data_IF_285278176134
#
_entry.id   IF_285278176134
#
_cell.length_a   1.000
_cell.length_b   1.000
_cell.length_c   1.000
_cell.angle_alpha   90.00
_cell.angle_beta   90.00
_cell.angle_gamma   90.00
#
_symmetry.space_group_name_H-M   'P 1'
#
loop_
_entity.id
_entity.type
_entity.pdbx_description
1 polymer ?
#
# COMPACT_ATOMS: atom_id res chain seq x y z
N UNK A 1 -6.03 -37.75 32.30
CA UNK A 1 -5.76 -37.48 30.46
C UNK A 1 -4.55 -37.16 30.23
N UNK A 2 -3.72 -37.99 29.78
CA UNK A 2 -2.35 -38.23 29.75
C UNK A 2 -2.05 -37.48 28.18
N UNK A 3 -1.21 -36.47 28.42
CA UNK A 3 -0.87 -35.97 27.03
C UNK A 3 0.42 -36.62 26.35
N UNK A 4 0.05 -37.26 24.98
CA UNK A 4 1.06 -37.51 24.98
C UNK A 4 2.29 -37.07 23.80
N UNK A 5 3.27 -37.25 24.60
CA UNK A 5 4.64 -36.29 24.14
C UNK A 5 4.52 -36.29 22.78
N UNK A 6 4.87 -37.39 21.93
CA UNK A 6 5.16 -37.87 20.55
C UNK A 6 4.63 -36.73 19.35
N UNK A 7 3.53 -36.05 19.53
CA UNK A 7 3.06 -35.44 18.49
C UNK A 7 3.34 -33.83 18.50
N UNK A 8 3.99 -33.47 19.70
CA UNK A 8 4.83 -32.07 19.25
C UNK A 8 6.08 -32.31 18.39
N UNK A 9 6.59 -32.97 18.32
CA UNK A 9 7.97 -33.23 17.24
C UNK A 9 7.99 -33.19 15.82
N UNK A 10 6.45 -33.47 15.47
CA UNK A 10 6.85 -33.71 13.65
C UNK A 10 5.84 -32.56 12.94
N UNK A 11 5.69 -31.45 13.86
CA UNK A 11 4.93 -29.72 13.26
C UNK A 11 5.65 -28.90 13.27
N UNK A 12 7.04 -28.70 13.40
CA UNK A 12 8.01 -27.92 12.68
C UNK A 12 8.42 -28.75 11.40
N UNK A 13 7.18 -28.45 10.31
CA UNK A 13 7.07 -28.28 9.11
C UNK A 13 8.55 -27.90 8.45
N UNK A 14 9.25 -28.14 7.42
CA UNK A 14 10.30 -28.53 6.98
C UNK A 14 10.22 -27.16 6.42
N UNK A 15 10.88 -25.62 7.32
CA UNK A 15 11.04 -24.58 6.95
C UNK A 15 12.76 -25.23 5.98
N UNK A 16 12.51 -24.69 5.14
CA UNK A 16 13.95 -24.92 4.53
C UNK A 16 15.02 -24.73 4.62
N UNK A 17 15.55 -24.45 6.26
CA UNK A 17 16.39 -23.77 6.94
C UNK A 17 17.05 -22.78 6.80
N UNK A 18 16.78 -22.41 5.60
CA UNK A 18 17.87 -21.20 4.46
C UNK A 18 17.34 -19.65 4.73
N UNK A 19 16.30 -19.71 5.51
CA UNK A 19 16.01 -18.05 5.99
C UNK A 19 16.54 -17.68 6.98
N UNK A 20 16.73 -16.90 6.99
CA UNK A 20 16.95 -15.85 9.01
C UNK A 20 16.04 -14.89 8.94
N UNK A 21 15.11 -15.26 9.58
CA UNK A 21 14.00 -13.80 10.47
C UNK A 21 15.38 -12.74 10.64
N UNK A 22 14.76 -11.60 10.64
CA UNK A 22 15.51 -10.36 11.29
C UNK A 22 14.63 -9.84 12.48
N UNK A 23 15.25 -9.64 13.44
CA UNK A 23 14.10 -8.88 15.40
C UNK A 23 13.68 -6.92 14.55
N UNK A 24 13.09 -7.38 13.63
CA UNK A 24 12.84 -5.67 12.91
C UNK A 24 11.28 -6.24 13.44
N UNK A 25 10.65 -5.79 13.59
CA UNK A 25 8.67 -5.32 13.67
C UNK A 25 8.34 -4.17 13.15
N UNK A 26 7.33 -3.71 12.50
CA UNK A 26 6.55 -2.58 12.83
C UNK A 26 4.97 -3.09 12.54
N UNK A 27 4.87 -2.23 14.31
CA UNK A 27 3.28 -2.82 14.51
C UNK A 27 2.20 -1.11 13.70
N UNK A 28 1.32 -1.29 13.81
CA UNK A 28 0.17 -0.21 13.91
C UNK A 28 0.57 0.97 14.79
N UNK A 29 -0.01 2.15 14.38
CA UNK A 29 0.67 3.23 15.10
C UNK A 29 -0.82 3.99 14.93
N UNK A 30 -1.60 4.26 16.15
CA UNK A 30 -3.12 4.83 15.99
C UNK A 30 -2.66 6.28 16.72
N UNK A 31 -1.12 6.66 17.45
CA UNK A 31 -0.75 8.31 17.04
C UNK A 31 -0.93 8.75 15.62
N UNK A 32 -0.41 8.00 15.06
CA UNK A 32 -0.39 8.76 13.73
C UNK A 32 -1.68 9.18 12.78
N UNK A 33 -1.90 10.13 12.87
CA UNK A 33 -2.96 10.83 12.53
C UNK A 33 -3.05 11.68 11.00
N UNK A 34 -4.24 11.95 10.50
CA UNK A 34 -4.51 13.30 9.61
C UNK A 34 -5.18 13.63 9.96
N UNK A 35 -5.69 15.14 9.37
CA UNK A 35 -6.73 16.07 9.61
C UNK A 35 -7.69 15.22 7.88
N UNK A 36 -8.73 15.14 8.34
CA UNK A 36 -9.81 15.08 6.44
C UNK A 36 -11.18 15.29 6.87
N UNK A 37 -11.42 15.77 5.54
CA UNK A 37 -12.70 15.90 5.58
C UNK A 37 -13.51 15.13 6.46
N UNK A 38 -14.75 15.78 6.99
CA UNK A 38 -15.97 15.21 7.62
C UNK A 38 -17.22 15.77 7.46
N UNK A 39 -18.11 14.57 7.17
CA UNK A 39 -19.69 15.08 6.91
C UNK A 39 -20.18 14.35 7.85
N UNK A 40 -21.49 14.98 8.45
CA UNK A 40 -22.20 14.33 9.37
C UNK A 40 -23.29 13.79 8.69
N UNK A 41 -23.62 12.68 9.07
CA UNK A 41 -24.71 11.55 8.47
C UNK A 41 -25.42 12.82 7.68
N UNK A 42 -25.85 12.24 6.38
CA UNK A 42 -27.40 12.93 5.59
C UNK A 42 -28.40 12.68 6.62
N UNK A 43 -28.96 13.71 6.63
CA UNK A 43 -30.97 14.08 7.44
C UNK A 43 -31.82 14.01 6.38
N UNK A 44 -32.41 12.75 6.12
CA UNK A 44 -33.52 12.89 5.55
C UNK A 44 -34.68 13.89 5.34
N UNK A 45 -34.43 15.23 5.86
CA UNK A 45 -35.02 15.85 6.29
C UNK A 45 -34.18 16.84 4.91
N UNK A 46 -33.17 16.74 4.53
CA UNK A 46 -31.89 17.56 3.64
C UNK A 46 -32.41 17.34 2.22
N UNK A 47 -33.13 16.28 1.86
CA UNK A 47 -33.76 16.06 0.76
C UNK A 47 -35.29 16.66 0.23
N UNK A 48 -35.97 16.81 1.70
CA UNK A 48 -36.87 17.76 1.30
C UNK A 48 -37.12 19.71 1.89
N UNK A 49 -36.20 19.56 2.40
CA UNK A 49 -35.83 20.83 2.92
C UNK A 49 -34.60 21.32 3.01
N UNK A 50 -33.51 21.63 1.31
CA UNK A 50 -32.43 21.94 1.70
C UNK A 50 -31.81 22.91 2.35
N UNK A 51 -32.69 24.15 2.97
CA UNK A 51 -32.20 25.50 4.13
C UNK A 51 -32.36 24.24 5.15
N UNK A 52 -32.84 23.41 5.67
CA UNK A 52 -32.42 22.75 6.77
C UNK A 52 -31.23 21.88 7.37
N UNK A 53 -30.62 21.84 5.75
CA UNK A 53 -29.53 20.66 5.52
C UNK A 53 -29.02 20.25 7.33
N UNK A 54 -28.39 19.40 7.42
CA UNK A 54 -27.43 19.32 8.84
C UNK A 54 -26.24 20.22 8.69
N UNK A 55 -25.39 20.88 7.58
CA UNK A 55 -24.39 21.45 7.15
C UNK A 55 -25.03 23.02 7.73
N UNK A 56 -26.38 23.14 7.07
CA UNK A 56 -26.89 25.02 7.30
C UNK A 56 -27.23 24.85 8.64
N UNK A 57 -27.78 23.57 9.64
CA UNK A 57 -27.28 24.08 10.98
C UNK A 57 -26.73 24.19 11.55
N UNK A 58 -25.88 23.40 11.61
CA UNK A 58 -24.33 23.62 12.16
C UNK A 58 -23.64 25.04 12.08
N UNK A 59 -23.63 25.33 10.50
CA UNK A 59 -23.21 26.70 10.24
C UNK A 59 -24.29 28.06 11.40
N UNK A 60 -25.26 28.10 10.83
CA UNK A 60 -26.09 28.41 12.03
C UNK A 60 -25.94 28.72 13.17
N UNK A 61 -25.72 27.59 13.94
CA UNK A 61 -25.15 27.85 15.56
C UNK A 61 -23.95 28.48 15.39
N UNK A 62 -22.69 28.15 14.59
CA UNK A 62 -21.63 28.77 15.12
C UNK A 62 -22.12 30.48 14.83
N UNK A 63 -22.96 30.62 13.44
CA UNK A 63 -22.92 32.17 13.75
C UNK A 63 -23.56 33.10 14.33
N UNK A 64 -24.59 32.28 15.01
CA UNK A 64 -25.55 32.98 16.53
C UNK A 64 -24.86 32.79 17.63
N UNK A 65 -23.75 32.38 17.79
CA UNK A 65 -22.48 32.43 18.79
C UNK A 65 -22.04 34.16 19.54
N UNK A 66 -21.97 34.23 20.37
CA UNK A 66 -20.99 35.54 21.09
C UNK A 66 -19.61 35.08 19.97
N UNK A 67 -18.81 36.50 20.05
CA UNK A 67 -17.57 36.37 19.11
C UNK A 67 -16.84 36.07 20.60
N UNK A 68 -16.83 36.74 21.83
CA UNK A 68 -16.17 36.02 22.86
C UNK A 68 -16.11 34.51 22.99
N UNK A 69 -17.25 33.87 23.14
CA UNK A 69 -17.24 32.42 22.75
C UNK A 69 -17.12 31.25 21.78
N UNK A 70 -17.04 32.16 20.70
CA UNK A 70 -16.14 31.36 18.99
C UNK A 70 -14.84 31.40 19.57
N UNK A 71 -14.08 32.43 19.55
CA UNK A 71 -12.58 32.62 19.94
C UNK A 71 -11.95 32.07 21.05
N UNK A 72 -13.12 31.85 22.19
CA UNK A 72 -12.93 30.75 23.03
C UNK A 72 -12.81 29.15 22.65
N UNK A 73 -13.66 28.85 22.27
CA UNK A 73 -13.96 27.72 21.56
C UNK A 73 -12.66 27.37 20.52
N UNK A 74 -12.90 28.37 19.54
CA UNK A 74 -11.52 28.44 18.57
C UNK A 74 -10.31 28.19 19.29
N UNK A 75 -10.00 28.71 20.56
CA UNK A 75 -8.45 28.67 20.78
C UNK A 75 -8.41 27.19 21.59
N UNK A 76 -9.51 26.62 22.18
CA UNK A 76 -10.00 25.28 22.78
C UNK A 76 -9.30 24.27 21.73
N UNK A 77 -9.73 24.57 20.50
CA UNK A 77 -10.27 23.27 19.84
C UNK A 77 -8.51 23.52 18.57
N UNK A 78 -7.70 24.70 18.71
CA UNK A 78 -6.80 24.83 17.89
C UNK A 78 -5.27 24.01 18.70
N UNK A 79 -5.38 24.19 20.46
CA UNK A 79 -4.88 23.92 21.13
C UNK A 79 -3.64 22.79 20.85
N UNK A 80 -4.24 21.32 20.53
CA UNK A 80 -3.83 20.16 20.06
C UNK A 80 -2.79 20.16 18.84
N UNK A 81 -3.23 21.01 18.26
CA UNK A 81 -2.19 21.10 17.03
C UNK A 81 -1.19 22.22 16.78
N UNK A 82 -0.99 23.17 17.82
CA UNK A 82 0.48 23.81 17.76
C UNK A 82 1.70 23.36 17.69
N UNK A 83 1.88 22.24 17.53
CA UNK A 83 3.06 21.67 17.29
C UNK A 83 2.97 21.08 15.78
N UNK A 84 1.68 20.91 14.90
CA UNK A 84 1.92 21.02 13.77
C UNK A 84 2.75 21.78 12.70
N UNK A 85 3.53 20.96 11.38
CA UNK A 85 5.00 21.31 10.84
C UNK A 85 3.67 22.10 9.78
N UNK A 86 2.32 21.91 9.50
CA UNK A 86 1.37 22.65 8.11
C UNK A 86 0.20 23.56 8.71
N UNK A 87 -0.21 24.45 8.60
CA UNK A 87 -0.78 25.21 9.22
C UNK A 87 -2.20 24.74 8.83
N UNK A 88 -2.60 24.14 9.90
CA UNK A 88 -4.10 23.89 10.28
C UNK A 88 -5.27 25.03 10.03
N UNK A 89 -5.14 26.29 10.48
CA UNK A 89 -5.69 26.94 9.97
C UNK A 89 -6.46 27.31 8.58
N UNK A 90 -4.94 27.16 7.71
CA UNK A 90 -5.20 27.21 6.13
C UNK A 90 -6.50 25.85 5.90
N UNK A 91 -6.54 25.10 6.50
CA UNK A 91 -7.43 23.64 5.93
C UNK A 91 -8.32 23.76 6.07
N UNK A 92 -8.53 24.48 7.83
CA UNK A 92 -10.27 25.04 8.27
C UNK A 92 -10.74 25.76 7.12
N UNK A 93 -10.23 27.51 6.72
CA UNK A 93 -10.80 27.82 6.37
C UNK A 93 -11.27 27.59 4.31
N UNK A 94 -9.50 26.53 4.33
CA UNK A 94 -10.14 25.15 2.88
C UNK A 94 -11.60 25.17 2.80
N UNK A 95 -11.43 24.23 4.14
CA UNK A 95 -13.14 23.55 4.04
C UNK A 95 -14.25 24.26 4.36
N UNK A 96 -14.31 25.65 5.46
CA UNK A 96 -14.94 26.21 5.37
C UNK A 96 -15.62 26.84 3.92
N UNK A 97 -14.84 27.32 3.03
CA UNK A 97 -14.67 27.81 1.55
C UNK A 97 -15.97 26.92 1.19
N UNK A 98 -15.07 25.32 0.87
CA UNK A 98 -16.02 24.07 0.10
C UNK A 98 -17.95 23.70 0.68
N UNK A 99 -17.54 23.88 2.16
CA UNK A 99 -18.91 24.06 2.80
C UNK A 99 -19.72 24.99 2.16
N UNK A 100 -19.25 26.49 2.27
CA UNK A 100 -20.19 27.68 2.17
C UNK A 100 -20.54 27.53 0.62
N UNK A 101 -19.58 26.54 0.06
CA UNK A 101 -20.42 26.07 -1.23
C UNK A 101 -21.40 25.51 -1.70
N UNK A 102 -21.61 24.66 -0.69
CA UNK A 102 -22.62 23.80 -0.03
C UNK A 102 -23.93 23.95 0.20
N UNK A 103 -23.71 25.09 0.94
CA UNK A 103 -25.18 25.29 1.48
C UNK A 103 -26.14 26.83 0.69
N UNK A 104 -27.15 26.75 0.66
CA UNK A 104 -27.97 27.49 0.01
C UNK A 104 -27.85 28.77 0.82
N UNK A 105 -28.13 29.09 1.86
CA UNK A 105 -27.77 30.21 2.37
C UNK A 105 -26.31 30.51 2.69
N UNK A 106 -25.30 31.17 2.22
CA UNK A 106 -24.20 31.33 2.11
C UNK A 106 -24.23 32.28 3.58
N UNK A 107 -22.70 32.10 4.14
CA UNK A 107 -22.16 32.09 5.15
C UNK A 107 -21.60 34.02 5.13
N UNK A 108 -21.81 35.12 5.70
CA UNK A 108 -20.95 35.79 5.62
C UNK A 108 -20.34 35.57 7.37
N UNK A 109 -19.62 35.33 7.44
CA UNK A 109 -18.65 34.76 8.51
C UNK A 109 -17.43 35.80 8.90
N UNK A 110 -17.54 36.16 10.09
CA UNK A 110 -15.99 36.37 10.56
C UNK A 110 -15.00 35.17 10.51
N UNK A 111 -13.06 35.56 10.29
CA UNK A 111 -12.24 34.68 10.10
C UNK A 111 -12.53 33.18 10.92
N UNK A 112 -12.64 34.18 12.89
CA UNK A 112 -12.99 33.26 13.47
C UNK A 112 -13.88 31.73 13.19
N UNK A 113 -15.11 32.95 13.34
CA UNK A 113 -16.46 31.73 12.48
C UNK A 113 -16.20 31.09 11.72
N UNK A 114 -15.55 31.62 10.69
CA UNK A 114 -15.02 30.44 9.54
C UNK A 114 -14.12 29.21 9.50
N UNK A 115 -13.11 29.34 10.54
CA UNK A 115 -12.03 28.25 10.92
C UNK A 115 -13.27 27.58 11.66
N UNK A 116 -14.09 27.75 13.00
CA UNK A 116 -14.78 27.59 13.42
C UNK A 116 -16.09 26.21 12.76
N UNK A 117 -16.45 27.07 11.73
CA UNK A 117 -17.74 26.24 11.30
C UNK A 117 -16.37 24.98 10.08
N UNK A 118 -15.22 25.49 9.99
CA UNK A 118 -14.57 24.52 8.88
C UNK A 118 -13.92 23.39 10.22
N UNK A 119 -13.88 23.70 11.22
CA UNK A 119 -13.11 22.68 12.57
C UNK A 119 -14.35 21.84 12.80
N UNK A 120 -15.58 21.87 12.50
CA UNK A 120 -16.63 20.93 12.21
C UNK A 120 -16.79 20.29 11.49
N UNK A 121 -16.52 20.19 10.42
CA UNK A 121 -16.36 19.60 9.15
C UNK A 121 -14.90 18.83 8.69
N UNK A 122 -14.23 18.72 9.75
CA UNK A 122 -12.87 18.22 9.93
C UNK A 122 -13.00 17.03 10.83
N UNK A 123 -11.88 15.71 10.69
CA UNK A 123 -12.00 14.93 11.47
C UNK A 123 -10.57 14.41 11.86
N UNK A 124 -9.85 14.41 12.79
CA UNK A 124 -9.00 13.30 13.02
C UNK A 124 -9.18 11.97 12.69
N UNK A 125 -8.24 11.16 11.43
CA UNK A 125 -8.30 9.46 10.82
C UNK A 125 -7.20 9.17 11.90
N UNK A 126 -7.12 8.35 11.98
CA UNK A 126 -5.45 7.19 12.67
C UNK A 126 -6.05 6.23 11.46
N UNK A 127 -5.47 6.27 10.32
CA UNK A 127 -4.69 5.55 9.19
C UNK A 127 -4.52 4.19 9.62
N UNK A 128 -3.78 4.06 10.14
CA UNK A 128 -2.67 3.01 10.50
C UNK A 128 -2.91 1.90 11.48
N UNK A 129 -4.40 2.67 12.48
CA UNK A 129 -4.57 2.45 13.85
C UNK A 129 -5.19 0.70 14.07
N UNK A 130 -5.10 -0.32 12.83
CA UNK A 130 -5.92 -1.73 12.88
C UNK A 130 -4.81 -2.30 12.55
N UNK A 131 -4.21 -1.90 11.54
CA UNK A 131 -3.06 -2.45 10.94
C UNK A 131 -2.16 -1.99 10.11
N UNK A 132 -0.93 -2.72 9.97
CA UNK A 132 0.36 -2.36 9.28
C UNK A 132 1.31 -3.44 8.30
N UNK A 133 0.99 -3.81 7.10
CA UNK A 133 0.62 -4.68 6.77
C UNK A 133 1.50 -4.63 4.83
N UNK A 134 1.48 -6.17 4.64
CA UNK A 134 1.42 -6.47 2.96
C UNK A 134 2.42 -5.18 2.21
N UNK A 135 3.66 -5.50 2.79
CA UNK A 135 4.82 -4.51 2.35
C UNK A 135 5.30 -4.61 0.90
N UNK A 136 5.92 -3.19 0.51
CA UNK A 136 6.31 -3.55 -0.77
C UNK A 136 8.24 -2.89 -0.50
N UNK A 137 9.06 -3.73 -1.10
CA UNK A 137 9.86 -2.55 -0.67
C UNK A 137 10.99 -2.45 -2.52
N UNK A 138 11.65 -0.82 -2.31
CA UNK A 138 12.10 -0.98 -3.79
C UNK A 138 13.28 0.12 -3.53
N UNK A 139 14.38 0.05 -3.96
CA UNK A 139 15.72 1.19 -4.14
C UNK A 139 14.95 2.55 -3.66
N UNK A 140 15.54 3.11 -2.62
CA UNK A 140 15.47 4.81 -2.30
C UNK A 140 15.59 5.28 -3.68
N UNK A 141 15.33 6.53 -3.88
CA UNK A 141 15.55 7.04 -5.57
C UNK A 141 17.26 7.64 -5.62
N UNK A 142 17.39 8.75 -4.07
CA UNK A 142 18.75 8.84 -3.39
C UNK A 142 19.39 8.45 -2.81
N UNK A 143 20.55 7.61 -3.04
CA UNK A 143 21.44 6.42 -2.38
C UNK A 143 22.63 7.54 -1.84
N UNK A 144 22.92 8.53 -1.62
CA UNK A 144 23.73 9.32 -1.68
C UNK A 144 24.08 9.47 -0.22
N UNK A 145 25.17 9.57 0.18
CA UNK A 145 25.61 9.10 1.76
C UNK A 145 25.50 8.28 2.26
N UNK A 146 25.60 6.91 1.41
CA UNK A 146 24.77 5.76 2.28
C UNK A 146 26.48 4.98 2.14
N UNK A 147 26.56 4.24 3.41
CA UNK A 147 28.21 3.55 3.39
C UNK A 147 28.45 2.25 2.24
N UNK A 148 29.30 1.85 2.10
CA UNK A 148 29.66 1.10 1.07
C UNK A 148 29.20 -0.17 1.54
N UNK A 149 28.32 -0.95 0.32
CA UNK A 149 27.34 -2.42 0.84
C UNK A 149 26.20 -1.93 1.62
N UNK A 150 25.94 -0.72 1.39
CA UNK A 150 24.55 -0.66 1.87
C UNK A 150 23.54 0.18 0.84
N UNK A 151 22.63 -0.05 1.33
CA UNK A 151 21.33 0.14 0.18
C UNK A 151 20.11 0.79 1.31
N UNK A 152 20.00 2.00 0.73
CA UNK A 152 18.77 2.93 0.99
C UNK A 152 17.39 2.25 0.35
N UNK A 153 16.51 2.31 0.76
CA UNK A 153 14.86 1.49 0.41
C UNK A 153 13.95 2.89 0.82
N UNK A 154 12.69 2.68 -0.09
CA UNK A 154 11.38 3.05 0.16
C UNK A 154 10.82 1.38 0.83
N UNK A 155 9.85 1.84 1.57
CA UNK A 155 9.12 0.43 2.06
C UNK A 155 7.64 1.04 2.08
N UNK A 156 6.69 0.66 1.19
CA UNK A 156 5.26 1.04 1.27
C UNK A 156 4.45 -0.30 2.07
N UNK A 157 3.35 0.16 2.83
CA UNK A 157 2.62 -0.54 3.46
C UNK A 157 1.16 -0.28 3.71
N UNK A 158 0.05 -1.69 3.76
CA UNK A 158 -0.82 -0.98 3.72
C UNK A 158 -1.50 -0.76 5.26
N UNK A 159 -2.01 0.46 5.20
CA UNK A 159 -2.16 0.73 6.60
C UNK A 159 -4.04 0.84 6.58
N UNK A 160 -4.59 0.36 8.06
CA UNK A 160 -5.83 -0.22 8.12
C UNK A 160 -6.17 0.84 8.97
N UNK A 161 -6.91 1.98 9.01
CA UNK A 161 -7.89 2.87 10.25
C UNK A 161 -9.08 2.82 9.89
N UNK A 162 -9.61 3.30 10.98
CA UNK A 162 -11.43 4.01 11.40
C UNK A 162 -11.90 3.28 10.02
N UNK A 163 -13.20 2.31 9.90
CA UNK A 163 -14.15 2.02 9.34
C UNK A 163 -13.33 0.97 8.69
N UNK A 164 -12.51 0.03 8.73
CA UNK A 164 -11.51 -0.86 7.73
C UNK A 164 -11.14 -0.01 6.47
N UNK A 165 -10.74 1.02 6.59
CA UNK A 165 -10.51 1.79 4.90
C UNK A 165 -8.74 1.46 4.84
N UNK A 166 -7.99 0.95 3.83
CA UNK A 166 -6.68 1.16 3.41
C UNK A 166 -6.45 1.84 2.83
N UNK A 167 -5.73 2.87 3.21
CA UNK A 167 -4.33 3.19 2.36
C UNK A 167 -3.46 3.19 2.29
N UNK A 168 -2.17 3.61 1.68
CA UNK A 168 -0.71 3.31 1.42
C UNK A 168 -0.07 4.14 2.01
N UNK A 169 1.17 3.94 3.74
CA UNK A 169 2.31 4.44 3.85
C UNK A 169 3.14 4.31 3.42
N UNK A 170 4.49 4.95 4.00
CA UNK A 170 5.56 4.37 3.77
C UNK A 170 6.46 4.82 4.79
N UNK A 171 7.55 3.81 4.72
CA UNK A 171 8.42 4.26 5.40
C UNK A 171 10.23 4.01 4.31
N UNK A 172 10.94 4.68 5.28
CA UNK A 172 12.21 4.66 4.64
C UNK A 172 13.42 3.72 5.72
N UNK A 173 14.29 3.13 5.40
CA UNK A 173 15.66 2.22 5.55
C UNK A 173 16.53 2.20 4.76
N UNK A 174 17.79 1.65 5.77
CA UNK A 174 19.00 1.12 5.09
C UNK A 174 19.19 -0.66 5.59
N UNK A 175 19.85 -1.14 4.37
CA UNK A 175 20.29 -2.91 4.75
C UNK A 175 21.01 -2.81 4.05
N UNK A 176 22.24 -3.35 4.98
CA UNK A 176 23.59 -4.57 4.33
C UNK A 176 23.64 -5.51 5.03
N UNK A 177 24.06 -6.45 4.30
CA UNK A 177 24.49 -8.11 4.61
C UNK A 177 25.12 -8.39 5.69
N UNK A 178 26.43 -6.90 6.04
CA UNK A 178 27.05 -7.34 7.27
C UNK A 178 26.52 -7.18 8.37
N UNK A 179 26.04 -5.55 7.95
CA UNK A 179 25.57 -4.97 9.34
C UNK A 179 23.92 -4.82 9.85
N UNK A 180 23.19 -5.40 9.07
CA UNK A 180 21.84 -5.81 9.01
C UNK A 180 20.88 -4.44 8.55
N UNK A 181 19.36 -4.39 9.12
CA UNK A 181 18.57 -3.54 8.55
C UNK A 181 18.38 -3.03 9.70
N UNK A 182 18.28 -1.55 9.36
CA UNK A 182 17.74 -0.44 9.71
C UNK A 182 16.18 0.05 9.16
N UNK A 183 15.41 0.60 10.15
CA UNK A 183 13.83 1.56 9.26
C UNK A 183 14.11 3.12 10.37
N UNK A 184 13.77 4.11 9.30
CA UNK A 184 14.06 5.20 10.03
C UNK A 184 12.55 4.92 10.62
N UNK A 185 12.81 6.11 11.95
CA UNK A 185 11.72 6.47 12.68
C UNK A 185 10.21 7.27 11.77
N UNK A 186 9.43 6.76 11.88
CA UNK A 186 8.39 7.62 11.12
C UNK A 186 7.99 8.81 11.53
N UNK A 187 7.88 10.04 11.08
CA UNK A 187 6.85 11.42 11.95
C UNK A 187 5.57 11.13 12.17
N UNK A 188 5.29 11.64 13.35
CA UNK A 188 4.02 11.52 13.67
C UNK A 188 3.17 12.16 13.20
N UNK A 189 3.53 13.16 12.62
CA UNK A 189 2.77 13.99 11.58
C UNK A 189 2.50 12.98 10.12
N UNK A 190 1.14 13.50 9.65
CA UNK A 190 0.72 13.07 8.38
C UNK A 190 0.17 14.33 7.58
N UNK A 191 0.62 14.56 6.31
CA UNK A 191 0.29 15.85 5.98
C UNK A 191 -0.97 15.66 4.68
N UNK A 192 -2.00 16.32 4.66
CA UNK A 192 -3.19 15.79 3.96
C UNK A 192 -2.41 16.73 2.26
N UNK A 193 -2.50 15.66 1.32
CA UNK A 193 -1.80 15.99 -0.24
C UNK A 193 -2.88 17.15 -1.03
N UNK A 194 -2.73 17.30 -1.66
CA UNK A 194 -2.72 18.07 -2.66
C UNK A 194 -3.11 17.36 -4.03
N UNK A 195 -4.40 17.32 -4.48
CA UNK A 195 -5.17 16.62 -5.39
C UNK A 195 -5.08 17.82 -6.69
N UNK A 196 -4.77 17.29 -7.58
CA UNK A 196 -4.63 17.86 -8.90
C UNK A 196 -5.32 17.04 -10.53
N UNK A 197 -6.41 17.46 -10.71
CA UNK A 197 -6.34 17.04 -12.37
C UNK A 197 -5.59 16.33 -13.23
N UNK A 198 -5.49 15.76 -13.74
CA UNK A 198 -4.67 16.03 -15.14
C UNK A 198 -4.96 17.07 -15.95
N UNK A 199 -4.23 17.88 -16.48
CA UNK A 199 -4.37 18.76 -17.49
C UNK A 199 -4.43 18.36 -18.94
N UNK A 200 -4.50 16.99 -19.13
CA UNK A 200 -4.20 16.63 -20.53
C UNK A 200 -5.17 15.37 -20.40
N UNK A 201 -6.52 15.67 -20.34
CA UNK A 201 -8.00 14.60 -20.61
C UNK A 201 -7.59 13.62 -21.82
N UNK A 202 -6.84 13.44 -22.59
CA UNK A 202 -6.70 13.02 -23.60
C UNK A 202 -5.93 11.44 -23.70
N UNK A 203 -5.51 11.43 -22.18
CA UNK A 203 -5.38 9.64 -21.17
C UNK A 203 -6.83 9.61 -20.82
N UNK A 204 -7.49 8.70 -21.40
CA UNK A 204 -8.13 7.95 -20.56
C UNK A 204 -9.10 8.65 -19.06
N UNK A 205 -9.65 8.93 -19.28
CA UNK A 205 -10.84 9.44 -18.44
C UNK A 205 -10.52 8.90 -16.84
N UNK A 206 -10.07 9.91 -16.19
CA UNK A 206 -10.00 9.81 -14.51
C UNK A 206 -8.34 9.56 -14.53
N UNK A 207 -7.57 9.96 -14.99
CA UNK A 207 -5.82 10.00 -14.09
C UNK A 207 -6.10 11.25 -12.76
N UNK A 208 -5.52 10.85 -12.07
CA UNK A 208 -5.79 11.39 -10.50
C UNK A 208 -3.83 11.99 -10.56
N UNK A 209 -3.64 13.30 -10.07
CA UNK A 209 -2.26 13.53 -10.17
C UNK A 209 -2.53 14.22 -8.21
N UNK A 210 -1.57 13.38 -7.58
CA UNK A 210 -1.01 13.62 -6.45
C UNK A 210 -0.23 14.19 -5.94
N UNK A 211 0.10 15.25 -4.97
CA UNK A 211 1.34 16.10 -5.07
C UNK A 211 1.53 16.48 -3.69
N UNK A 212 2.76 15.89 -3.27
CA UNK A 212 3.48 16.23 -1.71
C UNK A 212 4.00 17.15 -1.82
N UNK A 213 4.33 17.95 -0.41
CA UNK A 213 4.99 19.35 -0.47
C UNK A 213 6.29 18.96 -0.56
N UNK A 214 7.17 19.90 -0.98
CA UNK A 214 8.96 19.92 -0.78
C UNK A 214 9.40 18.86 0.18
N UNK A 215 9.42 19.73 1.74
CA UNK A 215 9.67 19.58 3.04
C UNK A 215 9.17 18.16 3.54
N UNK A 216 8.25 17.44 3.23
CA UNK A 216 7.18 16.42 3.72
C UNK A 216 8.72 15.42 4.04
N UNK A 217 8.55 14.80 5.19
CA UNK A 217 9.24 13.38 5.11
C UNK A 217 8.15 12.59 4.56
N UNK A 218 9.00 10.98 3.60
CA UNK A 218 7.99 10.23 3.26
C UNK A 218 7.02 9.42 4.36
N UNK A 219 7.70 9.30 5.38
CA UNK A 219 6.52 8.58 6.27
C UNK A 219 5.46 10.05 6.59
N UNK A 220 5.31 11.11 6.29
CA UNK A 220 4.22 11.70 6.07
C UNK A 220 3.05 11.50 5.01
N UNK A 221 4.09 11.12 4.11
CA UNK A 221 2.62 11.01 2.42
C UNK A 221 2.29 10.00 3.33
N UNK A 222 0.84 9.82 2.75
CA UNK A 222 -0.30 8.83 2.89
C UNK A 222 -1.18 8.87 1.64
N UNK A 223 -1.27 8.10 0.84
CA UNK A 223 -2.32 7.74 -0.30
C UNK A 223 -3.52 7.27 0.34
N UNK A 224 -4.89 8.54 0.60
CA UNK A 224 -6.07 7.91 0.76
C UNK A 224 -6.78 7.79 -0.51
N UNK A 225 -7.76 6.86 -0.59
CA UNK A 225 -8.62 6.72 -1.43
C UNK A 225 -9.26 8.08 -1.91
N UNK A 226 -9.51 8.15 -3.17
CA UNK A 226 -9.44 9.93 -3.45
C UNK A 226 -10.58 9.79 -4.83
N UNK A 227 -10.83 8.11 -5.26
CA UNK A 227 -12.09 7.75 -6.86
C UNK A 227 -13.21 7.26 -5.68
N UNK A 228 -14.32 7.18 -6.91
CA UNK A 228 -15.56 6.57 -6.03
C UNK A 228 -14.74 5.01 -6.19
N UNK A 229 -14.05 4.08 -6.92
CA UNK A 229 -13.61 2.92 -7.07
C UNK A 229 -12.46 2.95 -5.73
N UNK A 230 -11.82 3.63 -5.26
CA UNK A 230 -11.20 3.16 -4.15
C UNK A 230 -11.89 3.82 -3.04
N UNK A 231 -13.30 4.09 -2.87
CA UNK A 231 -13.94 4.39 -1.54
C UNK A 231 -13.78 3.44 -0.32
N UNK A 232 -13.69 2.36 -0.41
CA UNK A 232 -13.22 1.33 0.39
C UNK A 232 -12.40 0.85 0.84
N UNK A 233 -10.91 1.39 0.13
CA UNK A 233 -9.82 0.99 0.07
C UNK A 233 -8.37 1.19 -0.86
N UNK A 234 -7.55 1.20 -0.64
CA UNK A 234 -6.73 1.15 -1.98
C UNK A 234 -5.42 -0.13 -0.97
N UNK A 235 -5.41 -1.07 -1.67
CA UNK A 235 -4.99 -2.35 -0.78
C UNK A 235 -3.32 -2.64 -2.35
N UNK A 236 -2.84 -3.02 -1.22
CA UNK A 236 -1.47 -4.10 -1.57
C UNK A 236 -0.56 -3.63 -2.28
N UNK A 237 -0.46 -2.42 -2.32
CA UNK A 237 0.95 -1.85 -3.53
C UNK A 237 1.94 -2.58 -3.87
N UNK A 238 2.23 -2.89 -5.13
CA UNK A 238 3.13 -3.70 -5.47
C UNK A 238 4.07 -2.78 -6.10
N UNK A 239 5.26 -2.38 -5.57
CA UNK A 239 6.18 -1.43 -6.37
C UNK A 239 7.14 -2.15 -6.73
N UNK A 240 7.80 -1.27 -8.07
CA UNK A 240 9.18 -2.11 -8.64
C UNK A 240 9.97 -0.33 -9.29
N UNK A 241 11.20 -0.64 -9.31
CA UNK A 241 11.55 0.22 -9.91
C UNK A 241 11.74 -0.05 -11.40
N UNK A 242 11.45 0.64 -12.35
CA UNK A 242 11.13 0.29 -13.41
C UNK A 242 12.26 1.06 -14.57
N UNK A 243 12.98 0.36 -15.42
CA UNK A 243 14.28 1.16 -16.30
C UNK A 243 13.89 0.86 -17.60
N UNK A 244 14.06 2.05 -18.27
CA UNK A 244 13.55 2.04 -19.50
C UNK A 244 14.49 1.70 -20.15
N UNK A 245 14.36 1.97 -21.70
CA UNK A 245 15.39 1.64 -22.90
C UNK A 245 16.57 2.72 -23.18
N UNK A 246 16.16 3.45 -22.67
CA UNK A 246 17.34 4.51 -22.49
C UNK A 246 18.10 4.85 -20.94
N UNK A 247 17.89 4.00 -20.19
CA UNK A 247 18.73 3.90 -18.94
C UNK A 247 18.12 4.87 -18.16
N UNK A 248 16.56 5.88 -18.19
CA UNK A 248 15.83 6.00 -17.14
C UNK A 248 15.39 5.61 -16.22
N UNK A 249 14.75 6.16 -15.08
CA UNK A 249 14.22 4.91 -14.38
C UNK A 249 13.06 5.49 -13.30
N UNK A 250 11.65 5.06 -13.39
CA UNK A 250 10.88 5.20 -12.41
C UNK A 250 10.13 4.31 -11.94
N UNK A 251 9.43 4.76 -11.04
CA UNK A 251 8.51 3.69 -10.21
C UNK A 251 7.15 3.54 -10.25
N UNK A 252 7.12 1.99 -11.02
CA UNK A 252 5.46 1.63 -11.29
C UNK A 252 4.75 0.83 -9.87
N UNK A 253 3.77 0.67 -9.67
CA UNK A 253 3.51 -0.23 -8.80
C UNK A 253 2.03 -0.31 -9.43
N UNK A 254 1.36 -1.48 -9.47
CA UNK A 254 -0.11 -2.06 -9.28
C UNK A 254 -0.18 -1.88 -7.30
N UNK A 255 -2.14 -1.52 -7.55
CA UNK A 255 -2.73 -1.62 -6.62
C UNK A 255 -4.08 -2.00 -6.43
N UNK A 256 -4.68 -2.78 -5.55
CA UNK A 256 -6.07 -2.69 -5.95
C UNK A 256 -6.91 -1.73 -5.51
N UNK A 257 -7.65 -1.45 -6.34
CA UNK A 257 -8.76 -0.09 -5.68
C UNK A 257 -10.24 -1.09 -5.19
N UNK A 258 -10.73 -0.81 -4.15
CA UNK A 258 -11.96 -1.19 -4.09
C UNK A 258 -13.34 -0.29 -3.24
N UNK A 259 -14.21 -0.69 -3.91
CA UNK A 259 -14.97 0.44 -3.63
C UNK A 259 -16.15 0.01 -2.57
N UNK A 260 -16.11 -1.59 -1.78
CA UNK A 260 -17.22 -1.94 -1.78
C UNK A 260 -17.87 -3.14 -2.38
N UNK A 261 -18.00 -3.83 -3.15
CA UNK A 261 -18.51 -4.27 -3.68
C UNK A 261 -17.57 -5.09 -4.88
N UNK A 262 -16.77 -4.15 -5.79
CA UNK A 262 -16.30 -4.80 -6.90
C UNK A 262 -14.69 -4.12 -6.41
N UNK A 263 -13.63 -5.26 -7.24
CA UNK A 263 -11.96 -4.81 -7.27
C UNK A 263 -11.71 -4.10 -8.56
N UNK A 264 -10.76 -3.91 -8.75
CA UNK A 264 -10.39 -3.03 -9.61
C UNK A 264 -8.55 -2.79 -10.00
N UNK A 265 -7.81 -3.39 -11.04
CA UNK A 265 -6.14 -2.86 -10.25
C UNK A 265 -6.31 -2.24 -10.99
N UNK A 266 -5.48 -0.71 -10.58
CA UNK A 266 -4.80 0.59 -10.73
C UNK A 266 -3.59 0.56 -11.09
N UNK A 267 -3.24 1.64 -11.46
CA UNK A 267 -1.53 1.78 -11.64
C UNK A 267 -1.42 2.98 -11.31
N UNK A 268 -0.18 2.25 -10.39
CA UNK A 268 0.76 3.68 -9.88
C UNK A 268 1.44 4.37 -10.39
N UNK A 269 2.48 5.42 -10.73
CA UNK A 269 3.54 6.00 -11.39
C UNK A 269 4.52 6.90 -10.28
N UNK A 270 5.25 7.17 -10.24
CA UNK A 270 5.99 7.93 -9.18
C UNK A 270 7.71 8.17 -10.01
N UNK A 271 8.75 8.84 -10.04
CA UNK A 271 9.64 9.27 -10.29
C UNK A 271 10.63 9.79 -8.94
N UNK A 272 10.11 10.48 -7.90
CA UNK A 272 10.15 10.97 -6.73
C UNK A 272 9.91 10.51 -5.14
N UNK A 273 8.96 9.61 -5.39
CA UNK A 273 7.56 9.64 -4.37
C UNK A 273 6.98 10.95 -3.65
N UNK A 274 7.23 11.90 -4.61
CA UNK A 274 6.73 13.16 -4.41
C UNK A 274 5.15 13.61 -4.67
N UNK A 275 5.44 13.03 -6.18
CA UNK A 275 4.41 13.25 -7.39
C UNK A 275 3.55 12.03 -7.69
N UNK A 276 2.90 11.72 -7.34
CA UNK A 276 1.87 10.28 -7.80
C UNK A 276 0.97 10.18 -8.94
N UNK A 277 0.97 9.77 -9.68
CA UNK A 277 -0.01 9.65 -10.46
C UNK A 277 -0.53 8.32 -11.03
N UNK A 278 -2.02 8.05 -10.56
CA UNK A 278 -3.07 7.51 -10.43
C UNK A 278 -3.68 7.23 -11.41
N UNK A 279 -3.94 5.76 -12.21
CA UNK A 279 -4.42 5.73 -13.50
C UNK A 279 -4.95 4.20 -13.58
N UNK A 280 -5.98 4.10 -14.30
CA UNK A 280 -6.58 2.64 -14.47
C UNK A 280 -6.07 1.81 -15.26
N UNK A 281 -6.19 0.53 -14.68
CA UNK A 281 -5.50 -0.51 -15.88
C UNK A 281 -6.87 -1.25 -16.72
N UNK A 282 -6.69 -0.91 -17.50
CA UNK A 282 -7.92 -1.67 -18.63
C UNK A 282 -7.79 -2.63 -19.76
N UNK A 283 -8.30 -4.09 -19.82
CA UNK A 283 -8.57 -5.18 -21.06
C UNK A 283 -8.51 -6.40 -20.65
N UNK A 284 -8.44 -7.57 -20.82
CA UNK A 284 -8.69 -8.81 -20.56
C UNK A 284 -7.48 -8.98 -19.63
N UNK A 285 -6.05 -8.56 -19.30
CA UNK A 285 -5.38 -9.28 -18.86
C UNK A 285 -4.98 -8.46 -17.60
N UNK A 286 -5.88 -7.11 -17.60
CA UNK A 286 -5.76 -5.91 -16.72
C UNK A 286 -7.16 -6.71 -15.57
N UNK A 287 -7.54 -7.89 -14.77
CA UNK A 287 -8.67 -8.21 -13.96
C UNK A 287 -8.50 -8.64 -12.96
N UNK A 288 -9.06 -8.70 -12.03
CA UNK A 288 -8.87 -9.20 -10.46
C UNK A 288 -7.79 -8.30 -10.15
N UNK A 289 -7.19 -8.68 -9.27
CA UNK A 289 -5.70 -8.38 -8.06
C UNK A 289 -4.47 -9.09 -8.13
N UNK A 290 -3.39 -8.55 -7.30
CA UNK A 290 -2.07 -9.34 -7.47
C UNK A 290 -1.33 -8.69 -8.97
N UNK A 291 -1.71 -7.83 -9.77
CA UNK A 291 -0.73 -7.50 -10.69
C UNK A 291 1.10 -7.11 -10.33
N UNK A 292 1.87 -7.28 -10.91
CA UNK A 292 3.14 -6.87 -10.64
C UNK A 292 3.68 -6.76 -12.01
N UNK A 293 4.57 -6.05 -11.84
CA UNK A 293 5.30 -5.43 -13.00
C UNK A 293 6.47 -6.18 -13.26
N UNK A 294 7.08 -6.53 -14.25
CA UNK A 294 8.72 -6.70 -14.63
C UNK A 294 9.22 -5.09 -14.13
N UNK A 295 10.62 -5.10 -13.62
CA UNK A 295 11.54 -4.15 -14.09
C UNK A 295 12.11 -3.49 -15.16
N UNK A 296 11.66 -3.99 -15.96
CA UNK A 296 12.00 -3.46 -17.49
C UNK A 296 11.32 -4.26 -19.00
N UNK A 297 11.36 -3.68 -20.07
CA UNK A 297 10.46 -4.60 -21.09
C UNK A 297 11.20 -5.91 -21.20
N UNK A 298 10.10 -6.61 -21.91
CA UNK A 298 10.72 -8.18 -22.43
C UNK A 298 10.48 -7.83 -23.72
N UNK A 299 11.31 -8.00 -24.65
CA UNK A 299 11.63 -8.03 -25.98
C UNK A 299 10.48 -6.53 -26.45
N UNK A 300 11.19 -5.58 -25.77
CA UNK A 300 10.37 -4.09 -26.25
C UNK A 300 8.91 -4.24 -25.62
N UNK A 301 8.27 -5.11 -25.20
CA UNK A 301 6.86 -4.56 -24.34
C UNK A 301 6.70 -4.65 -22.55
N UNK A 302 6.17 -4.08 -22.49
CA UNK A 302 5.68 -4.17 -21.05
C UNK A 302 5.33 -5.67 -20.42
N UNK A 303 5.94 -6.04 -19.62
CA UNK A 303 5.09 -6.98 -19.00
C UNK A 303 5.11 -7.28 -17.61
N UNK A 304 3.85 -7.92 -17.17
CA UNK A 304 3.52 -8.20 -15.90
C UNK A 304 3.27 -9.74 -15.51
N UNK A 305 3.01 -9.79 -14.58
CA UNK A 305 2.36 -11.41 -13.98
C UNK A 305 1.03 -10.61 -13.42
N UNK A 306 0.15 -11.29 -13.70
CA UNK A 306 -1.33 -11.18 -12.99
C UNK A 306 -2.53 -12.63 -12.81
N UNK A 307 -3.15 -12.99 -12.28
CA UNK A 307 -4.09 -13.82 -11.35
C UNK A 307 -5.53 -13.97 -12.53
N UNK A 308 -5.55 -14.54 -13.81
CA UNK A 308 -7.26 -13.85 -14.57
C UNK A 308 -8.01 -15.34 -13.41
N UNK A 309 -7.80 -16.18 -13.71
CA UNK A 309 -8.71 -17.24 -12.75
C UNK A 309 -8.74 -17.35 -11.47
N UNK A 310 -7.77 -16.51 -10.51
CA UNK A 310 -7.99 -16.66 -9.01
C UNK A 310 -7.34 -17.82 -8.49
N UNK A 311 -6.50 -18.25 -9.28
CA UNK A 311 -6.19 -19.94 -9.06
C UNK A 311 -4.43 -19.68 -9.04
N UNK A 312 -3.86 -19.26 -10.59
CA UNK A 312 -2.70 -19.72 -10.81
C UNK A 312 -2.10 -18.13 -11.45
N UNK A 313 -0.89 -17.87 -11.80
CA UNK A 313 0.18 -17.09 -11.84
C UNK A 313 -0.33 -16.90 -13.49
N UNK A 314 -0.33 -15.69 -14.28
CA UNK A 314 -0.22 -15.32 -15.84
C UNK A 314 0.56 -14.50 -16.39
N UNK A 315 1.26 -14.28 -17.28
CA UNK A 315 2.04 -13.57 -17.90
C UNK A 315 1.18 -12.94 -18.81
N UNK A 316 0.84 -11.38 -19.00
CA UNK A 316 0.66 -10.56 -19.96
C UNK A 316 1.38 -9.86 -20.17
N UNK A 317 1.45 -9.13 -22.11
CA UNK A 317 2.81 -8.69 -22.50
C UNK A 317 1.67 -7.31 -23.25
N UNK A 318 1.86 -6.12 -22.73
CA UNK A 318 1.73 -5.05 -23.88
C UNK A 318 2.84 -4.11 -24.11
N UNK A 319 2.46 -2.96 -25.21
CA UNK A 319 2.46 -1.66 -25.89
C UNK A 319 2.61 -0.71 -24.68
N UNK A 320 1.45 -0.69 -23.98
CA UNK A 320 1.30 0.40 -23.19
C UNK A 320 0.80 -0.09 -21.94
N UNK A 321 0.95 0.80 -20.60
CA UNK A 321 0.95 0.66 -19.38
C UNK A 321 -0.24 0.49 -18.94
N UNK A 322 -1.20 1.11 -19.81
CA UNK A 322 -3.08 1.15 -19.28
C UNK A 322 -3.82 0.05 -19.80
N UNK A 323 -3.18 -0.35 -21.23
CA UNK A 323 -4.25 -1.55 -21.65
C UNK A 323 -3.57 -3.00 -21.87
N UNK A 324 -4.20 -4.11 -21.20
CA UNK A 324 -3.35 -5.75 -21.15
C UNK A 324 -4.05 -6.48 -21.65
N UNK A 325 -3.29 -6.95 -23.33
CA UNK A 325 -4.39 -8.01 -23.68
C UNK A 325 -4.58 -9.43 -23.39
N UNK A 326 -4.68 -9.95 -23.93
CA UNK A 326 -4.49 -11.66 -23.52
C UNK A 326 -3.18 -11.75 -22.34
N UNK A 327 -3.37 -13.02 -21.64
CA UNK A 327 -2.65 -13.62 -21.14
C UNK A 327 -2.31 -14.96 -20.89
N UNK A 328 -1.07 -16.21 -20.33
CA UNK A 328 -1.00 -16.93 -21.05
C UNK A 328 -0.72 -17.65 -19.05
N UNK A 329 -1.00 -18.73 -18.91
CA UNK A 329 -0.47 -19.28 -17.95
C UNK A 329 0.86 -19.81 -17.40
N UNK A 330 1.62 -19.17 -16.43
CA UNK A 330 2.83 -19.51 -16.14
C UNK A 330 2.80 -20.70 -15.26
N UNK A 331 2.48 -20.61 -14.29
CA UNK A 331 2.02 -21.29 -13.02
C UNK A 331 1.17 -21.81 -12.73
N UNK A 332 0.52 -22.92 -12.32
CA UNK A 332 -0.01 -23.29 -11.55
C UNK A 332 -0.26 -24.28 -10.36
N UNK A 333 -1.28 -24.43 -9.63
CA UNK A 333 -0.82 -25.30 -7.98
C UNK A 333 -0.51 -26.20 -8.24
N UNK A 334 0.70 -27.08 -7.13
CA UNK A 334 1.24 -28.50 -7.56
C UNK A 334 1.46 -28.72 -6.49
N UNK A 335 1.75 -28.40 -5.65
CA UNK A 335 1.92 -28.70 -4.06
C UNK A 335 0.73 -28.27 -2.93
N UNK A 336 0.85 -29.41 -1.83
CA UNK A 336 -0.51 -29.42 -1.12
C UNK A 336 -0.34 -27.80 -0.24
N UNK A 337 0.37 -27.32 -0.22
CA UNK A 337 0.52 -25.94 0.32
C UNK A 337 0.44 -24.89 -0.42
N UNK A 338 -0.13 -25.11 -1.82
CA UNK A 338 -0.82 -23.98 -2.67
C UNK A 338 -2.20 -24.42 -3.80
N UNK A 339 -2.84 -25.85 -3.36
CA UNK A 339 -4.16 -26.62 -3.80
C UNK A 339 -5.25 -25.46 -4.17
N UNK A 340 -5.16 -24.34 -2.99
CA UNK A 340 -6.19 -23.75 -2.96
C UNK A 340 -5.62 -22.64 -4.79
N UNK A 341 -5.08 -21.89 -4.41
CA UNK A 341 -4.00 -20.95 -5.23
C UNK A 341 -2.60 -20.62 -5.20
N UNK A 342 -2.26 -20.49 -6.04
CA UNK A 342 -0.59 -19.64 -6.16
C UNK A 342 -0.54 -17.97 -6.66
N UNK A 343 -0.02 -17.44 -6.43
CA UNK A 343 -0.13 -16.22 -6.77
C UNK A 343 1.85 -15.39 -6.51
N UNK A 344 1.66 -14.33 -7.47
CA UNK A 344 2.77 -13.46 -7.00
C UNK A 344 2.99 -12.88 -5.55
N UNK A 345 4.25 -12.66 -5.03
CA UNK A 345 3.89 -11.67 -3.94
C UNK A 345 4.92 -10.54 -4.39
N UNK A 346 4.49 -9.40 -5.53
CA UNK A 346 4.94 -8.24 -6.20
C UNK A 346 5.70 -8.81 -7.17
N UNK A 347 6.72 -7.85 -7.75
CA UNK A 347 7.22 -7.85 -8.62
C UNK A 347 8.94 -8.92 -8.98
N UNK A 348 8.84 -9.37 -10.38
CA UNK A 348 10.14 -9.85 -10.48
C UNK A 348 11.49 -9.95 -10.23
N UNK A 349 12.36 -10.33 -10.04
CA UNK A 349 13.48 -9.47 -9.94
C UNK A 349 14.64 -10.54 -10.62
N UNK A 350 15.21 -9.52 -11.54
CA UNK A 350 16.23 -10.08 -12.14
C UNK A 350 17.50 -10.73 -11.72
N UNK A 351 17.56 -12.23 -12.11
CA UNK A 351 19.26 -12.74 -11.83
C UNK A 351 19.59 -13.05 -13.09
N UNK A 352 21.22 -13.64 -12.97
CA UNK A 352 21.61 -13.87 -14.20
C UNK A 352 20.88 -15.26 -15.04
N UNK A 353 20.51 -15.73 -13.90
CA UNK A 353 19.75 -17.19 -14.06
C UNK A 353 18.47 -17.60 -14.41
N UNK A 354 17.70 -15.88 -14.59
CA UNK A 354 16.50 -15.97 -14.82
C UNK A 354 15.64 -15.02 -13.94
N UNK A 355 14.20 -14.75 -14.00
CA UNK A 355 13.30 -13.99 -13.31
C UNK A 355 12.67 -15.07 -12.38
N UNK A 356 13.68 -14.08 -10.81
CA UNK A 356 12.79 -14.60 -9.58
C UNK A 356 11.60 -14.44 -9.25
N UNK A 357 10.70 -15.02 -8.99
CA UNK A 357 9.26 -14.39 -8.45
C UNK A 357 9.15 -15.58 -7.29
N UNK A 358 9.06 -14.16 -6.37
CA UNK A 358 8.12 -14.65 -4.83
C UNK A 358 6.85 -15.35 -4.67
N UNK A 359 6.76 -16.56 -4.42
CA UNK A 359 4.81 -16.97 -4.46
C UNK A 359 4.61 -16.87 -3.30
N UNK A 360 3.14 -16.57 -3.37
CA UNK A 360 2.11 -17.17 -1.71
C UNK A 360 1.32 -18.61 -2.64
N UNK A 361 1.87 -19.47 -1.86
CA UNK A 361 0.44 -20.45 -2.05
C UNK A 361 -0.75 -20.44 -1.03
N UNK A 362 -1.85 -20.74 -1.10
CA UNK A 362 -2.87 -21.04 -0.33
C UNK A 362 -2.88 -22.60 -0.05
N UNK A 363 -2.95 -23.19 0.55
CA UNK A 363 -3.37 -24.75 1.50
C UNK A 363 -4.58 -24.85 1.91
N UNK A 364 -4.34 -26.17 2.87
CA UNK A 364 -5.98 -26.56 3.59
C UNK A 364 -5.61 -25.41 5.12
N UNK A 365 -7.54 -25.11 5.28
CA UNK A 365 -7.40 -24.38 6.56
C UNK A 365 -6.95 -22.82 6.14
N UNK A 366 -7.01 -22.79 4.75
CA UNK A 366 -6.44 -21.33 3.96
C UNK A 366 -5.01 -20.84 5.06
N UNK A 367 -4.35 -21.64 4.75
CA UNK A 367 -2.51 -21.25 5.57
C UNK A 367 -1.98 -20.67 4.56
N UNK A 368 -1.95 -19.52 4.29
CA UNK A 368 -1.08 -19.13 3.61
C UNK A 368 0.57 -18.79 3.61
N UNK A 369 1.45 -19.34 2.43
CA UNK A 369 3.01 -19.67 2.84
C UNK A 369 3.68 -18.61 1.66
N UNK A 370 5.04 -18.56 1.98
CA UNK A 370 5.81 -17.99 0.87
C UNK A 370 6.66 -19.34 0.11
N UNK A 371 6.45 -19.12 -1.42
CA UNK A 371 7.25 -19.78 -1.88
C UNK A 371 8.40 -18.99 -3.09
N UNK A 372 9.05 -19.87 -3.98
CA UNK A 372 9.62 -18.91 -5.16
C UNK A 372 9.58 -19.89 -6.20
N UNK A 373 9.24 -19.04 -7.31
CA UNK A 373 9.66 -19.93 -8.79
C UNK A 373 11.09 -19.13 -9.82
N UNK A 374 11.48 -19.11 -10.78
CA UNK A 374 12.21 -18.82 -11.50
C UNK A 374 11.77 -19.13 -12.52
N UNK A 375 11.57 -17.98 -13.77
CA UNK A 375 11.29 -18.11 -14.74
C UNK A 375 12.40 -17.94 -15.86
N UNK A 376 12.24 -18.49 -17.15
CA UNK A 376 13.23 -17.94 -18.30
C UNK A 376 13.65 -16.63 -18.83
N UNK A 377 14.48 -15.97 -18.70
CA UNK A 377 14.93 -14.96 -18.57
C UNK A 377 14.49 -14.24 -20.40
N UNK A 378 14.42 -14.94 -21.00
CA UNK A 378 13.87 -14.53 -22.41
C UNK A 378 12.42 -14.72 -22.26
N UNK A 379 12.11 -15.75 -22.09
CA UNK A 379 10.70 -16.12 -22.43
C UNK A 379 9.88 -16.74 -20.88
N UNK A 380 10.27 -15.12 -20.43
CA UNK A 380 8.97 -15.81 -18.86
C UNK A 380 7.96 -16.03 -18.86
N UNK A 381 7.09 -16.46 -19.66
CA UNK A 381 5.82 -17.80 -19.98
C UNK A 381 6.63 -19.40 -19.56
N UNK A 382 7.90 -19.14 -19.77
CA UNK A 382 8.40 -20.58 -19.46
C UNK A 382 8.87 -21.12 -17.85
N UNK A 383 8.54 -21.77 -17.10
CA UNK A 383 8.87 -22.10 -15.89
C UNK A 383 10.28 -23.16 -16.09
N UNK A 384 11.51 -22.53 -15.37
CA UNK A 384 12.74 -23.43 -15.12
C UNK A 384 12.88 -24.43 -13.76
N UNK A 385 12.30 -23.41 -12.86
CA UNK A 385 12.06 -24.38 -11.43
C UNK A 385 11.34 -23.56 -10.51
N UNK A 386 10.81 -24.11 -9.37
CA UNK A 386 10.23 -23.75 -8.10
C UNK A 386 10.41 -24.40 -6.85
N UNK A 387 9.67 -23.89 -5.54
CA UNK A 387 10.54 -24.62 -4.14
C UNK A 387 9.35 -25.35 -4.52
N UNK A 388 9.64 -26.54 -3.78
CA UNK A 388 8.48 -27.71 -3.71
C UNK A 388 8.13 -27.67 -2.15
N UNK A 389 8.89 -27.76 -1.30
CA UNK A 389 8.39 -26.85 0.07
C UNK A 389 8.41 -25.20 0.11
N UNK A 390 7.58 -24.48 1.34
CA UNK A 390 7.48 -23.23 1.31
C UNK A 390 8.84 -22.98 2.50
N UNK A 391 9.61 -21.86 1.42
CA UNK A 391 10.30 -20.90 2.13
C UNK A 391 9.81 -20.52 3.79
N UNK A 392 8.54 -19.94 3.97
CA UNK A 392 7.90 -19.46 5.24
C UNK A 392 6.68 -19.87 5.04
N UNK A 393 6.19 -20.08 6.36
CA UNK A 393 4.84 -20.01 6.83
C UNK A 393 4.95 -19.54 8.62
N UNK A 394 3.58 -19.03 8.94
CA UNK A 394 3.06 -18.30 10.02
C UNK A 394 3.63 -19.59 10.92
N UNK A 395 4.56 -19.37 11.94
CA UNK A 395 4.53 -20.14 13.72
C UNK A 395 3.31 -19.88 14.44
N UNK A 396 3.73 -21.03 15.18
CA UNK A 396 2.19 -21.26 16.17
C UNK A 396 1.75 -19.78 17.12
N UNK A 397 3.26 -19.12 17.10
CA UNK A 397 2.82 -17.90 17.52
C UNK A 397 2.32 -17.01 17.08
N UNK A 398 2.72 -16.52 15.98
CA UNK A 398 2.21 -16.04 14.59
C UNK A 398 0.98 -15.87 14.37
N UNK A 399 0.16 -16.70 14.93
CA UNK A 399 -1.26 -17.34 14.55
C UNK A 399 -2.37 -16.00 15.00
N UNK A 400 -2.01 -15.19 15.64
CA UNK A 400 -2.65 -13.88 16.72
C UNK A 400 -3.18 -12.88 15.77
N UNK A 401 -4.06 -12.38 15.25
CA UNK A 401 -3.86 -11.65 14.85
C UNK A 401 -5.41 -11.33 13.61
N UNK A 402 -5.75 -10.21 12.76
CA UNK A 402 -6.63 -10.12 11.98
C UNK A 402 -7.21 -11.42 11.15
N UNK A 403 -6.45 -11.96 10.57
CA UNK A 403 -6.80 -13.15 9.68
C UNK A 403 -5.42 -14.08 9.89
N UNK A 404 -5.76 -15.19 11.24
CA UNK A 404 -4.85 -16.32 11.25
C UNK A 404 -3.95 -17.00 10.32
N UNK A 405 -2.71 -17.63 10.59
CA UNK A 405 -2.38 -18.53 9.31
C UNK A 405 -2.10 -17.61 8.36
N UNK A 406 -1.77 -16.14 7.90
CA UNK A 406 -1.67 -15.49 6.94
C UNK A 406 -0.17 -14.67 7.21
N UNK A 407 0.83 -15.70 6.08
CA UNK A 407 2.27 -14.77 5.61
C UNK A 407 1.82 -14.41 4.64
N UNK A 408 2.16 -12.63 4.16
CA UNK A 408 2.22 -12.03 2.84
C UNK A 408 3.28 -11.05 2.18
N UNK A 409 3.18 -10.96 1.28
CA UNK A 409 4.28 -9.87 0.76
C UNK A 409 4.19 -9.32 -0.72
N UNK A 410 3.95 -7.68 -0.77
CA UNK A 410 3.90 -7.32 -1.57
C UNK A 410 5.01 -7.00 -3.01
N UNK A 411 5.81 -7.64 -2.13
CA UNK A 411 7.47 -6.97 -3.24
C UNK A 411 8.66 -7.19 -2.05
N UNK A 412 10.24 -7.67 -2.88
CA UNK A 412 11.10 -7.92 -2.14
C UNK A 412 12.26 -7.36 -3.10
N UNK A 413 13.12 -7.22 -2.70
CA UNK A 413 14.69 -6.74 -3.47
C UNK A 413 15.75 -8.07 -3.15
N UNK A 414 17.06 -7.63 -4.14
CA UNK A 414 17.63 -8.58 -4.19
C UNK A 414 19.04 -7.39 -3.52
N UNK A 415 19.99 -7.58 -2.87
CA UNK A 415 20.92 -7.02 -2.61
C UNK A 415 22.49 -7.40 -2.24
N UNK A 416 23.14 -7.46 -2.76
CA UNK A 416 24.70 -8.39 -2.44
C UNK A 416 24.39 -9.55 -2.31
N UNK A 417 23.42 -10.44 -3.67
CA UNK A 417 23.34 -11.95 -3.49
C UNK A 417 22.16 -12.62 -2.34
N UNK A 418 21.73 -11.46 -1.36
CA UNK A 418 20.74 -11.99 -0.54
C UNK A 418 19.31 -11.24 -0.56
N UNK A 419 18.60 -11.66 -0.86
CA UNK A 419 16.92 -11.44 -0.90
C UNK A 419 16.66 -10.74 0.47
N UNK A 420 16.64 -9.49 0.40
CA UNK A 420 15.30 -8.87 1.61
C UNK A 420 14.03 -9.20 1.28
N UNK A 421 13.24 -9.90 2.05
CA UNK A 421 12.27 -9.92 2.06
C UNK A 421 11.14 -9.69 3.33
N UNK A 422 10.71 -8.31 3.19
CA UNK A 422 9.27 -7.67 4.43
C UNK A 422 8.15 -8.62 3.92
N UNK A 423 7.59 -8.78 5.08
CA UNK A 423 6.43 -9.72 4.97
C UNK A 423 5.55 -9.38 5.98
N UNK A 424 4.00 -9.58 5.90
CA UNK A 424 3.16 -9.49 6.82
C UNK A 424 2.39 -10.73 7.68
N UNK A 425 2.42 -10.70 8.80
CA UNK A 425 1.72 -11.88 9.95
C UNK A 425 0.67 -11.31 10.06
N UNK A 426 -0.48 -12.32 9.97
CA UNK A 426 -1.53 -12.36 10.40
C UNK A 426 -2.41 -11.13 10.15
N UNK A 427 -1.94 -10.41 8.83
CA UNK A 427 -2.62 -9.22 8.67
C UNK A 427 -3.02 -8.05 9.48
N UNK A 428 -1.63 -8.29 10.17
CA UNK A 428 -1.75 -6.88 11.52
C UNK A 428 -0.32 -6.49 11.56
N UNK A 429 1.00 -7.08 11.17
CA UNK A 429 2.05 -5.91 11.39
C UNK A 429 2.66 -6.58 10.35
N UNK A 430 4.22 -5.78 9.93
CA UNK A 430 5.24 -6.47 9.41
C UNK A 430 6.44 -6.34 9.71
N UNK A 431 6.67 -7.69 9.06
CA UNK A 431 8.66 -8.20 9.74
C UNK A 431 9.51 -8.09 8.92
N UNK A 432 11.03 -8.88 8.66
CA UNK A 432 11.39 -9.13 7.91
C UNK A 432 12.42 -10.21 7.82
N UNK A 433 12.84 -11.00 6.62
CA UNK A 433 13.34 -12.03 6.62
C UNK A 433 14.11 -11.93 5.69
N UNK A 434 15.78 -12.51 5.38
CA UNK A 434 16.63 -12.69 4.40
C UNK A 434 17.05 -14.19 3.94
N UNK A 435 17.43 -13.86 2.52
CA UNK A 435 17.73 -15.67 2.20
C UNK A 435 18.68 -15.42 1.17
N UNK A 436 19.76 -15.93 1.26
CA UNK A 436 20.87 -16.05 0.31
C UNK A 436 20.47 -16.99 -1.04
N UNK A 437 20.02 -15.75 -2.18
CA UNK A 437 20.05 -16.45 -3.30
C UNK A 437 20.57 -17.91 -3.79
N UNK A 438 21.93 -18.23 -3.61
CA UNK A 438 22.71 -19.27 -4.26
C UNK A 438 21.62 -20.43 -3.24
N UNK A 439 21.49 -20.67 -1.98
CA UNK A 439 21.26 -21.14 -1.41
C UNK A 439 19.15 -21.73 -1.90
N UNK A 440 19.32 -20.20 -2.25
CA UNK A 440 17.29 -20.66 -2.70
C UNK A 440 17.00 -21.18 -4.15
N UNK A 441 17.99 -20.89 -4.58
CA UNK A 441 18.29 -21.47 -6.33
C UNK A 441 18.50 -22.96 -5.64
N UNK A 442 19.68 -23.41 -5.10
CA UNK A 442 19.40 -24.87 -4.86
C UNK A 442 18.67 -25.62 -4.17
N UNK A 443 17.49 -25.14 -3.68
CA UNK A 443 16.11 -25.75 -2.95
C UNK A 443 15.45 -25.70 -4.65
N UNK A 444 15.34 -25.68 -5.73
CA UNK A 444 14.25 -25.38 -6.43
C UNK A 444 14.51 -26.55 -7.32
N UNK A 445 13.43 -27.24 -7.79
CA UNK A 445 13.15 -28.48 -8.63
C UNK A 445 12.88 -27.98 -10.10
#
# INVERSE_FOLDING_TARGET
MTRNPSLATESRGAQLGIMKRLPVELHPDASRVVIRPFFPADDPLALTVPERSRLQRIADRVLSMENAAVSAYLAQTLLPFVDRSYSVEKLLLARFEEINGRIIAKCSATREQALLIGAFFQQEYSYEAAALFNPSVVPHPDQSGMPPGSLRFVLSLRGVGEGHISSVTFRTGSYNVKTGLTIDAPSRQVVAHRLERDPNPSASDGSIRIVCNEGDDLSERVLFPVTAQQRNGIEDLRLVRFVEDDRSSRYLGSYTAYDGRAIAPELLTTDDFRTFNLHRMEGPGAVNKGLAFFPRRIDGKYALLCRHDDESIWLALSDNLHHWGESVTVLSPRYPWEFIKIGNCGSPIELDEGWLVITHGVGAVRNYAIGACLLDKKDPSRLLARTPEPLLRAQADERSGYVPNVVYSCGSLVHDGVLLLPYAIADSYTTFATVPIDRLLATME
#
